data_IF_825813237204
#
_entry.id   IF_825813237204
#
_cell.length_a   1.000
_cell.length_b   1.000
_cell.length_c   1.000
_cell.angle_alpha   90.00
_cell.angle_beta   90.00
_cell.angle_gamma   90.00
#
_symmetry.space_group_name_H-M   'P 1'
#
loop_
_entity.id
_entity.type
_entity.pdbx_description
1 polymer ?
#
# COMPACT_ATOMS: atom_id res chain seq x y z
N UNK A 1 -6.43 -22.07 18.84
CA UNK A 1 -6.50 -23.00 17.56
C UNK A 1 -5.23 -21.99 16.79
N UNK A 2 -4.38 -23.47 16.98
CA UNK A 2 -2.88 -22.98 15.67
C UNK A 2 -2.93 -22.44 14.54
N UNK A 3 -2.33 -21.62 13.92
CA UNK A 3 -2.57 -20.94 12.77
C UNK A 3 -1.68 -21.56 12.25
N UNK A 4 -2.28 -21.97 10.67
CA UNK A 4 -1.26 -22.81 9.28
C UNK A 4 0.05 -21.48 9.06
N UNK A 5 -0.10 -20.72 8.77
CA UNK A 5 0.38 -19.29 8.33
C UNK A 5 -0.18 -18.19 9.14
N UNK A 6 1.26 -17.23 8.79
CA UNK A 6 0.70 -15.72 9.49
C UNK A 6 1.41 -14.84 8.54
N UNK A 7 1.33 -13.88 8.28
CA UNK A 7 1.99 -12.56 7.48
C UNK A 7 1.32 -11.25 7.55
N UNK A 8 2.17 -10.25 8.00
CA UNK A 8 2.11 -8.96 8.48
C UNK A 8 2.55 -8.29 7.74
N UNK A 9 1.83 -7.46 7.24
CA UNK A 9 2.39 -6.04 6.05
C UNK A 9 2.29 -4.74 7.09
N UNK A 10 2.92 -3.40 6.43
CA UNK A 10 2.75 -2.24 6.41
C UNK A 10 2.31 -1.41 5.62
N UNK A 11 1.30 -0.68 5.47
CA UNK A 11 0.88 0.16 4.40
C UNK A 11 1.46 1.30 5.18
N UNK A 12 1.03 2.68 4.45
CA UNK A 12 1.03 4.02 4.73
C UNK A 12 0.05 4.30 5.38
N UNK A 13 -1.19 3.49 5.26
CA UNK A 13 -2.69 3.72 6.45
C UNK A 13 -2.39 3.24 7.77
N UNK A 14 -1.37 2.33 8.00
CA UNK A 14 -2.04 0.87 9.20
C UNK A 14 -0.62 0.11 8.35
N UNK A 15 -1.01 -1.34 9.82
CA UNK A 15 -0.19 -2.64 9.78
C UNK A 15 -1.54 -3.62 10.06
N UNK A 16 -1.45 -4.61 9.23
CA UNK A 16 -2.39 -5.53 8.69
C UNK A 16 -1.24 -6.94 9.15
N UNK A 17 -2.19 -7.88 9.93
CA UNK A 17 -1.59 -9.30 10.14
C UNK A 17 -3.07 -10.25 9.79
N UNK A 18 -2.50 -11.37 9.30
CA UNK A 18 -3.20 -12.13 8.52
C UNK A 18 -2.84 -13.20 9.22
N UNK A 19 -3.49 -14.13 10.03
CA UNK A 19 -3.70 -15.13 10.18
C UNK A 19 -4.55 -16.58 9.35
N UNK A 20 -3.64 -17.24 8.87
CA UNK A 20 -4.36 -18.44 8.27
C UNK A 20 -4.57 -19.36 9.27
N UNK A 21 -6.20 -19.96 9.07
CA UNK A 21 -6.79 -20.94 9.93
C UNK A 21 -7.22 -21.81 8.79
N UNK A 22 -7.36 -23.20 9.22
CA UNK A 22 -8.47 -24.65 8.16
C UNK A 22 -9.54 -24.10 7.34
N UNK A 23 -10.07 -23.32 7.79
CA UNK A 23 -11.60 -22.68 7.62
C UNK A 23 -11.87 -21.33 7.05
N UNK A 24 -10.83 -20.51 7.57
CA UNK A 24 -10.61 -19.10 7.54
C UNK A 24 -9.49 -18.27 7.35
N UNK A 25 -9.53 -16.90 7.09
CA UNK A 25 -8.12 -16.33 7.28
C UNK A 25 -9.29 -15.22 8.24
N UNK A 26 -8.41 -14.84 9.06
CA UNK A 26 -8.52 -14.01 10.17
C UNK A 26 -7.14 -12.52 9.76
N UNK A 27 -7.69 -11.66 9.48
CA UNK A 27 -7.41 -10.39 9.52
C UNK A 27 -7.38 -8.98 10.65
N UNK A 28 -6.66 -9.07 11.42
CA UNK A 28 -6.46 -8.16 12.44
C UNK A 28 -5.02 -6.74 11.62
N UNK A 29 -6.08 -5.46 12.31
CA UNK A 29 -4.90 -4.40 11.73
C UNK A 29 -5.06 -3.34 12.96
N UNK A 30 -4.16 -2.56 12.71
CA UNK A 30 -4.44 -1.00 13.48
C UNK A 30 -4.06 -0.01 12.15
N UNK A 31 -5.48 0.82 12.39
CA UNK A 31 -5.51 2.17 11.13
C UNK A 31 -4.62 3.53 12.14
N UNK A 32 -4.05 4.21 11.28
CA UNK A 32 -3.34 4.98 11.89
C UNK A 32 -4.50 6.22 12.07
N UNK A 33 -5.80 6.31 12.23
CA UNK A 33 -6.61 6.75 12.70
C UNK A 33 -8.30 6.68 13.26
N UNK A 34 -8.01 4.92 13.39
CA UNK A 34 -9.05 4.55 13.77
C UNK A 34 -8.24 3.35 14.62
N UNK A 35 -9.50 2.97 15.40
CA UNK A 35 -9.54 1.91 16.27
C UNK A 35 -8.90 0.12 15.35
N UNK A 36 -8.04 -0.72 16.95
CA UNK A 36 -8.22 -2.27 16.14
C UNK A 36 -9.49 -2.54 15.60
N UNK A 37 -9.39 -3.08 14.10
CA UNK A 37 -9.91 -4.40 13.82
C UNK A 37 -9.43 -5.63 13.34
N UNK A 38 -10.63 -6.56 13.91
CA UNK A 38 -10.54 -7.56 13.23
C UNK A 38 -11.64 -8.52 12.52
N UNK A 39 -11.21 -8.94 11.14
CA UNK A 39 -12.12 -9.92 10.37
C UNK A 39 -11.85 -11.12 10.43
N UNK A 40 -12.89 -12.01 10.04
CA UNK A 40 -12.77 -13.51 9.27
C UNK A 40 -13.15 -13.51 8.02
N UNK A 41 -12.57 -13.92 7.79
CA UNK A 41 -13.18 -14.69 6.01
C UNK A 41 -13.15 -15.58 5.69
N UNK A 42 -13.97 -16.36 5.44
CA UNK A 42 -14.22 -17.72 5.07
C UNK A 42 -13.91 -18.17 3.86
N UNK A 43 -12.70 -19.51 3.83
CA UNK A 43 -12.11 -19.66 2.29
C UNK A 43 -12.56 -19.83 1.42
N UNK A 44 -13.88 -20.48 1.51
CA UNK A 44 -14.90 -21.05 0.71
C UNK A 44 -14.99 -19.88 -0.08
N UNK A 45 -15.25 -18.88 0.27
CA UNK A 45 -15.50 -17.14 -0.20
C UNK A 45 -14.63 -16.60 -1.68
N UNK A 46 -13.83 -17.27 -1.10
CA UNK A 46 -12.67 -17.12 -2.05
C UNK A 46 -12.07 -17.58 -3.59
N UNK A 47 -11.98 -17.33 -4.43
CA UNK A 47 -11.04 -17.63 -5.67
C UNK A 47 -9.65 -17.92 -5.56
N UNK A 48 -9.36 -19.56 -5.72
CA UNK A 48 -8.32 -19.74 -5.59
C UNK A 48 -7.02 -18.90 -6.72
N UNK A 49 -7.59 -18.32 -7.39
CA UNK A 49 -6.82 -17.77 -8.56
C UNK A 49 -6.50 -16.01 -8.20
N UNK A 50 -5.51 -16.07 -7.43
CA UNK A 50 -5.33 -14.48 -7.25
C UNK A 50 -5.03 -13.64 -8.45
N UNK A 51 -5.50 -12.41 -8.62
CA UNK A 51 -4.82 -11.29 -9.37
C UNK A 51 -3.67 -10.53 -8.88
N UNK A 52 -2.67 -10.39 -9.43
CA UNK A 52 -1.34 -9.62 -8.87
C UNK A 52 -1.28 -8.29 -9.61
N UNK A 53 -1.11 -7.20 -8.91
CA UNK A 53 -1.28 -5.48 -9.78
C UNK A 53 -0.38 -5.05 -9.10
N UNK A 54 0.40 -3.58 -9.63
CA UNK A 54 1.34 -3.01 -8.92
C UNK A 54 0.75 -1.46 -8.61
N UNK A 55 0.72 -0.77 -7.41
CA UNK A 55 0.58 0.23 -7.50
C UNK A 55 1.68 1.23 -6.64
N UNK A 56 1.55 2.37 -7.19
CA UNK A 56 2.44 3.65 -6.87
C UNK A 56 1.82 4.00 -5.31
N UNK A 57 3.05 4.78 -4.47
CA UNK A 57 1.73 5.46 -3.46
C UNK A 57 1.65 7.01 -4.27
N UNK A 58 0.07 7.39 -3.41
CA UNK A 58 -0.40 8.30 -4.04
C UNK A 58 0.34 9.41 -3.94
N UNK A 59 1.20 9.82 -2.88
CA UNK A 59 1.92 10.38 -2.09
C UNK A 59 3.36 10.77 -2.94
N UNK A 60 3.41 9.67 -4.05
CA UNK A 60 4.49 10.37 -5.16
C UNK A 60 4.04 11.37 -5.84
N UNK A 61 2.64 11.14 -5.90
CA UNK A 61 1.74 12.89 -6.88
C UNK A 61 1.88 13.68 -6.74
N UNK A 62 1.31 13.68 -4.53
CA UNK A 62 1.57 15.09 -4.16
C UNK A 62 2.69 15.17 -4.49
N UNK A 63 4.12 14.36 -4.50
CA UNK A 63 5.31 14.67 -4.11
C UNK A 63 5.64 15.85 -5.53
N UNK A 64 5.82 15.23 -6.59
CA UNK A 64 5.73 15.84 -7.99
C UNK A 64 5.10 17.25 -8.14
N UNK A 65 3.84 17.32 -8.00
CA UNK A 65 2.97 18.06 -8.08
C UNK A 65 3.77 19.05 -7.17
N UNK A 66 3.87 18.99 -5.95
CA UNK A 66 4.75 19.75 -5.13
C UNK A 66 6.06 20.23 -5.86
N UNK A 67 6.87 19.48 -6.04
CA UNK A 67 8.07 20.06 -7.03
C UNK A 67 7.76 20.65 -8.00
N UNK A 68 7.12 20.55 -8.81
CA UNK A 68 6.65 21.26 -10.22
C UNK A 68 6.31 22.36 -10.06
N UNK A 69 5.23 22.71 -9.24
CA UNK A 69 4.55 23.76 -8.62
C UNK A 69 5.27 24.88 -7.98
N UNK A 70 6.20 24.42 -7.02
CA UNK A 70 7.07 25.11 -6.80
C UNK A 70 8.08 25.70 -7.60
N UNK A 71 8.62 24.85 -8.49
CA UNK A 71 9.71 25.52 -9.19
C UNK A 71 9.06 26.16 -10.17
N UNK A 72 7.67 26.13 -10.79
CA UNK A 72 7.05 26.98 -11.97
C UNK A 72 6.84 28.36 -11.22
N UNK A 73 6.13 28.66 -10.29
CA UNK A 73 6.27 29.53 -9.31
C UNK A 73 7.12 30.34 -8.98
N UNK A 74 8.38 29.80 -8.38
CA UNK A 74 9.34 30.42 -8.23
C UNK A 74 10.09 31.03 -9.29
N UNK A 75 10.10 30.14 -10.61
CA UNK A 75 10.69 30.63 -11.89
C UNK A 75 9.69 32.09 -12.31
N UNK A 76 8.75 32.05 -12.17
CA UNK A 76 7.72 33.33 -12.47
C UNK A 76 8.05 34.32 -11.76
N UNK A 77 8.29 34.19 -10.78
CA UNK A 77 8.36 35.41 -9.39
C UNK A 77 9.83 35.78 -9.54
N UNK A 78 10.56 35.02 -10.25
CA UNK A 78 12.30 35.84 -10.39
C UNK A 78 12.21 36.59 -11.54
N UNK A 79 11.58 35.78 -13.00
CA UNK A 79 11.67 36.41 -14.02
C UNK A 79 10.35 37.53 -14.46
N UNK A 80 9.42 37.19 -13.89
CA UNK A 80 8.45 38.38 -14.50
C UNK A 80 8.36 39.49 -13.32
N UNK A 81 8.96 39.15 -11.86
CA UNK A 81 8.42 40.34 -11.08
C UNK A 81 10.17 40.55 -10.31
N UNK A 82 10.86 40.03 -11.07
CA UNK A 82 12.14 40.54 -10.07
C UNK A 82 12.64 40.16 -8.90
N UNK A 83 11.85 39.12 -8.29
CA UNK A 83 12.33 39.43 -7.16
C UNK A 83 13.07 38.21 -6.80
N UNK A 84 14.07 38.74 -5.98
CA UNK A 84 15.34 38.10 -5.54
C UNK A 84 15.16 36.67 -4.81
N UNK A 85 15.98 35.66 -5.08
CA UNK A 85 16.16 34.46 -4.55
C UNK A 85 15.92 34.42 -3.01
N UNK A 86 16.94 35.60 -2.68
CA UNK A 86 17.11 35.67 -1.02
C UNK A 86 16.14 36.10 -0.39
N UNK A 87 14.57 36.63 -0.83
CA UNK A 87 13.51 37.31 -0.34
C UNK A 87 12.57 35.60 0.29
N UNK A 88 11.87 36.08 1.54
CA UNK A 88 11.45 34.42 1.88
C UNK A 88 10.47 33.73 0.81
N UNK A 89 9.73 34.76 -0.02
CA UNK A 89 8.58 33.49 -0.33
C UNK A 89 9.26 32.84 -1.45
N UNK A 90 10.73 33.25 -1.95
CA UNK A 90 11.22 31.94 -3.39
C UNK A 90 12.03 31.16 -2.16
N UNK A 91 12.50 31.68 -0.82
CA UNK A 91 13.09 30.67 -0.33
C UNK A 91 12.42 29.47 0.15
N UNK A 92 11.11 29.96 1.08
CA UNK A 92 9.63 28.97 1.22
C UNK A 92 9.65 27.78 -0.01
N UNK A 93 9.67 28.42 -1.51
CA UNK A 93 8.97 27.89 -2.17
C UNK A 93 10.08 26.51 -2.45
N UNK A 94 11.15 27.26 -2.73
CA UNK A 94 12.04 26.08 -3.08
C UNK A 94 12.37 25.24 -2.02
N UNK A 95 11.93 25.40 -0.76
CA UNK A 95 12.15 24.37 0.34
C UNK A 95 10.65 23.57 0.29
N UNK A 96 9.79 24.04 -0.33
CA UNK A 96 9.18 22.74 -0.36
C UNK A 96 8.84 22.36 -1.68
N UNK A 97 9.18 22.58 -2.48
CA UNK A 97 10.02 22.26 -3.66
C UNK A 97 10.86 20.40 -3.54
N UNK A 98 11.94 21.28 -2.54
CA UNK A 98 12.64 20.05 -1.94
C UNK A 98 12.22 18.95 -0.93
N UNK A 99 11.20 18.94 -0.31
CA UNK A 99 10.47 18.28 0.08
C UNK A 99 9.60 17.68 -0.69
N UNK A 100 8.97 17.85 -1.62
CA UNK A 100 8.35 17.23 -2.66
C UNK A 100 9.23 16.37 -3.20
N UNK A 101 10.10 16.91 -4.07
CA UNK A 101 11.44 16.13 -4.96
C UNK A 101 11.59 14.57 -3.45
N UNK A 102 11.79 15.15 -2.60
CA UNK A 102 12.42 13.92 -1.25
C UNK A 102 11.13 13.02 -1.03
N UNK A 103 9.59 13.77 -1.11
CA UNK A 103 8.59 12.89 -0.80
C UNK A 103 8.43 11.97 -2.02
N UNK A 104 8.70 12.80 -2.87
CA UNK A 104 8.92 11.61 -4.60
C UNK A 104 9.40 10.68 -4.52
N UNK A 105 10.58 10.73 -4.38
CA UNK A 105 11.81 10.08 -4.10
C UNK A 105 11.74 8.64 -3.23
N UNK A 106 11.25 8.98 -2.28
CA UNK A 106 10.83 8.11 -1.25
C UNK A 106 9.24 7.23 -1.21
N UNK A 107 8.50 7.88 -2.20
CA UNK A 107 7.61 6.99 -2.22
C UNK A 107 7.54 6.12 -4.05
N UNK A 108 9.09 6.41 -4.41
CA UNK A 108 9.00 6.10 -6.26
C UNK A 108 8.25 4.82 -6.45
N UNK A 109 8.81 3.82 -5.74
CA UNK A 109 8.54 2.01 -5.80
C UNK A 109 7.28 2.07 -5.85
N UNK A 110 7.19 0.98 -6.50
CA UNK A 110 5.81 0.32 -6.79
C UNK A 110 5.54 -0.66 -5.87
N UNK A 111 4.34 -1.06 -4.94
CA UNK A 111 4.00 -1.68 -4.36
C UNK A 111 3.27 -3.04 -5.24
N UNK A 112 4.17 -4.88 -4.85
CA UNK A 112 2.83 -5.48 -5.62
C UNK A 112 1.86 -6.08 -4.45
N UNK A 113 0.70 -5.88 -5.09
CA UNK A 113 -0.29 -6.27 -4.45
C UNK A 113 -1.13 -7.79 -4.78
N UNK A 114 -1.71 -8.71 -4.27
CA UNK A 114 -2.30 -10.18 -4.51
C UNK A 114 -3.46 -9.55 -4.06
N UNK A 115 -4.73 -9.96 -4.97
CA UNK A 115 -5.73 -9.80 -4.85
C UNK A 115 -6.77 -10.62 -5.03
N UNK A 116 -7.20 -11.35 -3.96
CA UNK A 116 -8.35 -12.63 -3.65
C UNK A 116 -10.06 -12.19 -4.03
N UNK A 117 -10.77 -12.25 -4.71
CA UNK A 117 -12.19 -11.98 -5.33
C UNK A 117 -12.89 -13.28 -4.52
N UNK A 118 -14.24 -12.96 -4.68
CA UNK A 118 -15.12 -14.05 -4.61
C UNK A 118 -15.47 -14.51 -6.55
N UNK A 119 -16.35 -15.50 -6.32
CA UNK A 119 -16.53 -15.63 -7.78
C UNK A 119 -17.18 -14.52 -8.79
N UNK A 120 -17.86 -13.43 -7.81
CA UNK A 120 -18.69 -12.74 -8.15
C UNK A 120 -17.66 -11.74 -8.55
N UNK A 121 -16.22 -11.61 -8.89
CA UNK A 121 -15.41 -10.61 -8.94
C UNK A 121 -15.51 -9.45 -7.96
N UNK A 122 -15.93 -9.69 -7.11
CA UNK A 122 -16.01 -8.72 -5.52
C UNK A 122 -14.53 -9.00 -5.17
N UNK A 123 -13.61 -8.15 -5.01
CA UNK A 123 -12.39 -8.14 -4.30
C UNK A 123 -13.17 -8.28 -2.33
N UNK A 124 -12.45 -9.17 -1.83
CA UNK A 124 -12.70 -9.56 -0.46
C UNK A 124 -11.32 -9.43 -0.18
N UNK A 125 -10.31 -9.71 -0.42
CA UNK A 125 -9.09 -9.42 0.30
C UNK A 125 -7.76 -9.19 -0.62
N UNK A 126 -7.15 -8.41 -0.16
CA UNK A 126 -5.82 -7.18 -0.80
C UNK A 126 -4.51 -7.69 0.18
N UNK A 127 -3.71 -8.30 -0.45
CA UNK A 127 -2.10 -8.32 0.28
C UNK A 127 -1.39 -7.37 -0.26
N UNK A 128 -0.57 -6.90 0.23
CA UNK A 128 0.50 -5.81 0.12
C UNK A 128 1.67 -6.59 0.00
N UNK A 129 2.61 -6.59 -0.63
CA UNK A 129 4.35 -6.92 -0.33
C UNK A 129 4.79 -5.80 0.08
N UNK A 130 4.75 -5.53 1.57
CA UNK A 130 5.28 -4.62 2.20
C UNK A 130 5.88 -4.72 3.75
N UNK A 131 6.60 -3.89 4.18
CA UNK A 131 6.93 -4.24 5.46
C UNK A 131 7.83 -5.48 5.68
N UNK A 132 8.28 -6.21 6.86
CA UNK A 132 9.28 -6.79 7.41
C UNK A 132 9.27 -7.89 6.57
N UNK A 133 8.14 -8.30 6.80
CA UNK A 133 7.91 -9.84 6.12
C UNK A 133 7.11 -9.68 4.72
N UNK A 134 7.68 -9.42 4.03
CA UNK A 134 7.21 -8.75 2.15
C UNK A 134 8.11 -10.24 1.48
N UNK A 135 9.24 -10.55 1.72
CA UNK A 135 9.91 -11.70 1.54
C UNK A 135 8.88 -13.17 1.37
N UNK A 136 7.86 -13.25 2.95
CA UNK A 136 7.18 -14.10 3.16
C UNK A 136 5.83 -14.35 2.33
N UNK A 137 5.64 -13.29 1.42
CA UNK A 137 4.24 -13.28 0.71
C UNK A 137 4.32 -14.04 0.04
N UNK A 138 4.81 -14.37 -0.96
CA UNK A 138 5.10 -15.24 -2.51
C UNK A 138 4.22 -16.65 -1.33
N UNK A 139 5.26 -17.43 -0.24
CA UNK A 139 4.87 -18.71 0.44
C UNK A 139 3.98 -18.72 0.90
N UNK A 140 3.19 -17.57 1.79
CA UNK A 140 1.60 -16.81 2.35
C UNK A 140 0.85 -17.65 0.67
N UNK A 141 0.89 -16.41 0.34
CA UNK A 141 -0.05 -16.57 -1.02
C UNK A 141 0.19 -18.25 -1.49
N UNK A 142 1.17 -18.99 -1.35
CA UNK A 142 0.96 -20.70 -1.70
C UNK A 142 0.54 -21.68 -0.69
N UNK A 143 0.42 -21.16 0.29
CA UNK A 143 -0.12 -21.45 1.66
C UNK A 143 -1.85 -21.20 1.70
N UNK A 144 -2.20 -20.02 1.36
CA UNK A 144 -3.36 -19.65 1.26
C UNK A 144 -4.13 -20.18 -0.08
N UNK A 145 -3.27 -20.50 -1.24
CA UNK A 145 -4.48 -20.86 -2.29
C UNK A 145 -4.73 -22.57 -2.33
N UNK A 146 -3.58 -22.58 -2.11
CA UNK A 146 -3.87 -24.74 -1.42
C UNK A 146 -4.77 -24.56 -0.37
N UNK A 147 -5.34 -24.17 1.04
CA UNK A 147 -6.24 -23.87 2.01
C UNK A 147 -7.48 -23.39 1.19
N UNK A 148 -7.62 -22.50 0.55
CA UNK A 148 -8.68 -22.11 -0.13
C UNK A 148 -9.32 -23.91 -1.15
N UNK A 149 -7.90 -24.07 -2.23
CA UNK A 149 -8.70 -25.65 -2.75
C UNK A 149 -9.18 -26.27 -1.63
N UNK A 150 -8.69 -26.69 -0.31
CA UNK A 150 -8.70 -27.68 0.13
C UNK A 150 -10.48 -27.45 0.60
N UNK A 151 -10.62 -26.29 1.47
CA UNK A 151 -12.00 -25.75 1.59
C UNK A 151 -13.20 -26.01 0.64
N UNK A 152 -12.54 -25.88 -0.34
CA UNK A 152 -13.86 -25.78 -1.84
C UNK A 152 -13.97 -27.12 -1.96
N UNK A 153 -13.00 -28.40 -1.55
CA UNK A 153 -13.04 -29.55 -2.08
C UNK A 153 -12.57 -30.03 -3.33
N UNK A 154 -11.63 -29.05 -3.79
CA UNK A 154 -11.03 -29.04 -4.94
C UNK A 154 -9.60 -29.87 -4.97
N UNK A 155 -9.34 -30.58 -4.10
CA UNK A 155 -8.15 -31.49 -4.15
C UNK A 155 -8.35 -32.97 -3.89
#
# INVERSE_FOLDING_TARGET
MESIATYSEVRFDGSRTFALLPDRIIVSGKQSLQSEFEMAIALTSLNPNPGKYWLRNPSFIVGMWLALGAFIICSILVSCFSVSFAAFGPCLLVAMGLGGGILMLATFRKVEFVRFQNDGGLVILDLARAGKSAAQLDSFIDALTKQIRIARGMV
#
